data_IF_615265560262
#
_entry.id   IF_615265560262
#
_cell.length_a   1.000
_cell.length_b   1.000
_cell.length_c   1.000
_cell.angle_alpha   90.00
_cell.angle_beta   90.00
_cell.angle_gamma   90.00
#
_symmetry.space_group_name_H-M   'P 1'
#
loop_
_entity.id
_entity.type
_entity.pdbx_description
1 polymer ?
#
# COMPACT_ATOMS: atom_id res chain seq x y z
N UNK A 1 1.08 -5.20 -7.25
CA UNK A 1 -0.48 -4.80 -7.22
C UNK A 1 -0.08 -3.34 -7.50
N UNK A 2 1.46 -2.69 -6.68
CA UNK A 2 1.72 -1.11 -6.86
C UNK A 2 2.02 -0.64 -8.93
N UNK A 3 2.84 -1.87 -8.72
CA UNK A 3 2.68 -1.51 -10.59
C UNK A 3 2.37 -2.59 -11.37
N UNK A 4 0.98 -2.42 -10.86
CA UNK A 4 -0.11 -3.45 -11.84
C UNK A 4 -0.48 -2.31 -12.90
N UNK A 5 -0.63 -2.99 -14.01
CA UNK A 5 -0.90 -2.13 -15.30
C UNK A 5 -2.56 -1.31 -15.04
N UNK A 6 -3.04 -1.89 -14.68
CA UNK A 6 -4.97 -1.51 -14.67
C UNK A 6 -4.55 -0.22 -13.40
N UNK A 7 -3.84 -0.42 -12.59
CA UNK A 7 -3.78 0.45 -11.06
C UNK A 7 -2.98 1.53 -11.92
N UNK A 8 -1.97 1.41 -12.69
CA UNK A 8 -0.89 2.17 -12.90
C UNK A 8 -1.94 3.38 -14.10
N UNK A 9 -2.50 3.16 -14.38
CA UNK A 9 -3.80 3.77 -15.78
C UNK A 9 -4.77 4.58 -15.53
N UNK A 10 -5.45 3.57 -14.40
CA UNK A 10 -6.33 3.81 -13.29
C UNK A 10 -6.55 4.97 -12.46
N UNK A 11 -5.15 5.10 -11.48
CA UNK A 11 -4.60 6.15 -10.32
C UNK A 11 -3.40 7.37 -11.26
N UNK A 12 -3.72 7.45 -12.20
CA UNK A 12 -2.73 8.20 -12.93
C UNK A 12 -1.18 8.10 -12.75
N UNK A 13 -0.97 7.03 -12.37
CA UNK A 13 0.54 6.39 -12.81
C UNK A 13 1.20 6.37 -13.66
N UNK A 14 0.85 6.30 -14.66
CA UNK A 14 1.62 7.18 -15.75
C UNK A 14 2.10 8.34 -15.62
N UNK A 15 1.67 9.34 -15.17
CA UNK A 15 1.70 10.22 -15.64
C UNK A 15 2.83 10.86 -14.00
N UNK A 16 2.63 9.74 -12.73
CA UNK A 16 3.11 10.20 -11.64
C UNK A 16 4.91 10.09 -11.97
N UNK A 17 5.59 11.23 -12.13
CA UNK A 17 7.42 11.11 -12.77
C UNK A 17 7.77 12.28 -11.24
N UNK A 18 8.36 12.24 -11.23
CA UNK A 18 9.68 13.38 -10.43
C UNK A 18 9.50 14.58 -10.90
N UNK A 19 9.46 14.53 -12.01
CA UNK A 19 9.47 16.13 -12.92
C UNK A 19 7.67 16.94 -12.20
N UNK A 20 7.15 15.73 -11.98
CA UNK A 20 5.76 16.56 -11.60
C UNK A 20 5.04 15.27 -10.98
N UNK A 21 5.47 15.26 -9.77
CA UNK A 21 4.58 14.07 -8.44
C UNK A 21 2.85 14.58 -8.46
N UNK A 22 2.37 13.23 -8.89
CA UNK A 22 1.02 13.34 -8.72
C UNK A 22 0.49 11.65 -7.34
N UNK A 23 -0.02 12.85 -6.40
CA UNK A 23 -0.32 12.05 -5.13
C UNK A 23 -1.45 11.63 -5.18
N UNK A 24 -2.00 11.15 -6.34
CA UNK A 24 -3.56 10.50 -6.34
C UNK A 24 -3.77 9.00 -6.09
N UNK A 25 -2.42 8.15 -6.19
CA UNK A 25 -2.24 6.95 -6.31
C UNK A 25 -1.87 6.73 -4.45
N UNK A 26 -1.06 8.06 -4.20
CA UNK A 26 -0.77 7.38 -3.17
C UNK A 26 -1.63 7.70 -1.73
N UNK A 27 -2.63 9.01 -2.04
CA UNK A 27 -3.27 9.06 -0.95
C UNK A 27 -4.34 8.04 -1.22
N UNK A 28 -4.85 7.16 -2.82
CA UNK A 28 -5.60 6.21 -2.51
C UNK A 28 -4.86 5.06 -1.87
N UNK A 29 -4.12 4.58 -1.90
CA UNK A 29 -3.12 3.51 -1.40
C UNK A 29 -3.13 3.70 0.09
N UNK A 30 -2.82 4.90 1.20
CA UNK A 30 -3.01 5.09 2.29
C UNK A 30 -4.57 5.05 2.77
N UNK A 31 -5.38 5.69 1.96
CA UNK A 31 -6.71 6.04 2.71
C UNK A 31 -7.85 5.18 2.55
N UNK A 32 -8.09 4.13 1.01
CA UNK A 32 -8.69 3.24 1.05
C UNK A 32 -8.65 2.17 0.67
N UNK A 33 -7.02 1.45 0.39
CA UNK A 33 -6.59 0.42 0.18
C UNK A 33 -5.80 -0.67 1.35
N UNK A 34 -4.86 0.54 2.38
CA UNK A 34 -3.97 0.24 3.47
C UNK A 34 -4.52 0.41 4.56
N UNK A 35 -4.05 1.31 5.37
CA UNK A 35 -3.99 2.14 6.84
C UNK A 35 -5.43 2.96 6.97
N UNK A 36 -5.81 3.16 6.06
CA UNK A 36 -7.12 4.16 6.36
C UNK A 36 -6.85 5.43 6.62
N UNK A 37 -7.81 6.36 6.71
CA UNK A 37 -7.55 8.07 6.82
C UNK A 37 -7.25 8.02 8.44
N UNK A 38 -7.84 7.63 8.60
CA UNK A 38 -8.15 7.71 10.30
C UNK A 38 -8.92 9.61 10.88
N UNK A 39 -8.76 9.74 11.95
CA UNK A 39 -9.40 11.15 12.55
C UNK A 39 -8.54 11.53 12.29
N UNK A 40 -9.12 12.99 11.56
CA UNK A 40 -8.69 14.44 11.05
C UNK A 40 -7.82 15.08 12.80
N UNK A 41 -6.78 14.79 13.03
CA UNK A 41 -6.40 15.86 14.13
C UNK A 41 -5.82 17.29 14.17
N UNK A 42 -5.43 17.81 12.75
CA UNK A 42 -5.54 19.35 12.25
C UNK A 42 -5.34 19.30 10.80
N UNK A 43 -4.83 20.54 10.61
CA UNK A 43 -5.17 20.55 8.88
C UNK A 43 -4.21 19.92 8.52
N UNK A 44 -4.19 18.65 7.28
CA UNK A 44 -3.07 18.00 6.73
C UNK A 44 -2.30 16.33 7.49
N UNK A 45 -3.35 16.57 8.84
CA UNK A 45 -2.50 15.78 10.59
C UNK A 45 -3.69 14.95 10.61
N UNK A 46 -3.89 13.58 10.24
CA UNK A 46 -4.57 12.07 10.81
C UNK A 46 -3.96 11.46 11.73
N UNK A 47 -4.50 10.75 12.55
CA UNK A 47 -3.82 9.98 13.58
C UNK A 47 -3.97 8.60 12.68
N UNK A 48 -3.31 8.30 11.59
CA UNK A 48 -2.85 7.42 10.73
C UNK A 48 -1.13 7.62 9.51
N UNK A 49 -1.65 9.08 9.30
CA UNK A 49 -0.41 9.64 8.20
C UNK A 49 -0.78 11.36 8.59
N UNK A 50 0.30 11.86 8.12
CA UNK A 50 0.34 13.14 7.54
C UNK A 50 0.14 13.70 5.89
N UNK A 51 0.30 14.60 5.82
CA UNK A 51 0.22 15.15 4.57
C UNK A 51 1.73 15.10 3.67
N UNK A 52 2.67 15.09 4.61
CA UNK A 52 3.75 14.85 4.41
C UNK A 52 3.96 13.61 3.77
N UNK A 53 3.42 12.65 4.74
CA UNK A 53 3.64 11.13 4.30
C UNK A 53 3.70 10.61 2.86
N UNK A 54 2.23 11.23 2.64
CA UNK A 54 1.52 11.63 1.35
C UNK A 54 2.26 11.89 0.32
N UNK A 55 3.19 13.21 0.59
CA UNK A 55 4.45 13.37 -0.79
C UNK A 55 5.17 12.51 -0.68
N UNK A 56 5.86 11.80 0.14
CA UNK A 56 6.81 11.18 0.73
C UNK A 56 6.39 10.07 0.08
N UNK A 57 5.64 9.14 -0.24
CA UNK A 57 5.28 8.04 -0.65
C UNK A 57 4.70 8.02 -2.04
N UNK A 58 4.36 9.25 -2.46
CA UNK A 58 4.23 10.31 -3.95
C UNK A 58 5.72 10.04 -4.66
N UNK A 59 6.75 10.30 -4.00
CA UNK A 59 8.24 9.94 -4.57
C UNK A 59 8.76 9.24 -4.77
N UNK A 60 7.87 7.78 -3.50
CA UNK A 60 8.44 6.28 -3.80
C UNK A 60 7.64 5.75 -5.23
N UNK A 61 6.07 6.26 -5.53
CA UNK A 61 5.85 5.87 -6.79
C UNK A 61 5.86 6.46 -7.92
N UNK A 62 6.84 7.09 -8.04
CA UNK A 62 7.43 8.25 -9.08
C UNK A 62 8.39 7.22 -10.29
N UNK A 63 7.47 7.88 -11.19
CA UNK A 63 8.76 6.93 -12.75
C UNK A 63 8.06 5.52 -13.19
N UNK A 64 7.03 5.05 -12.92
CA UNK A 64 6.26 3.61 -13.34
C UNK A 64 5.61 4.19 -14.42
N UNK A 65 5.28 2.99 -15.39
CA UNK A 65 4.25 3.25 -16.83
C UNK A 65 4.02 2.01 -16.72
N UNK A 66 2.92 1.51 -17.63
CA UNK A 66 2.40 0.80 -17.69
C UNK A 66 2.96 -0.38 -19.02
N UNK A 67 3.14 -1.08 -19.48
CA UNK A 67 3.81 -2.44 -20.01
C UNK A 67 2.57 -2.64 -21.18
N UNK A 68 2.38 -1.81 -22.35
CA UNK A 68 1.42 -2.10 -23.59
C UNK A 68 1.29 -3.87 -24.14
N UNK A 69 2.76 -4.29 -24.28
CA UNK A 69 3.32 -5.11 -24.85
C UNK A 69 2.89 -6.21 -23.26
N UNK A 70 2.59 -6.40 -22.40
CA UNK A 70 2.57 -7.04 -21.55
C UNK A 70 3.55 -8.48 -21.12
N UNK A 71 4.79 -7.92 -21.33
CA UNK A 71 5.82 -8.60 -21.45
C UNK A 71 6.60 -8.42 -19.96
N UNK A 72 6.59 -7.71 -19.34
CA UNK A 72 7.07 -7.55 -17.68
C UNK A 72 6.19 -8.16 -17.17
N UNK A 73 6.67 -9.16 -16.86
CA UNK A 73 6.21 -10.54 -16.06
C UNK A 73 6.43 -10.14 -14.07
N UNK A 74 5.49 -9.96 -13.12
CA UNK A 74 5.59 -9.96 -12.11
C UNK A 74 6.33 -11.11 -11.24
N UNK A 75 7.06 -11.56 -10.69
CA UNK A 75 8.18 -12.79 -10.37
C UNK A 75 7.16 -13.62 -9.44
N UNK A 76 6.08 -12.99 -8.94
CA UNK A 76 5.40 -13.92 -7.59
C UNK A 76 4.29 -14.11 -7.83
N UNK A 77 3.87 -13.23 -8.76
CA UNK A 77 2.43 -13.72 -8.91
C UNK A 77 2.09 -14.29 -10.58
N UNK A 78 3.50 -14.15 -11.33
CA UNK A 78 3.63 -14.87 -12.58
C UNK A 78 2.46 -14.03 -13.61
N UNK A 79 1.88 -12.60 -13.10
CA UNK A 79 1.32 -11.59 -13.84
C UNK A 79 1.68 -10.95 -14.62
N UNK A 80 1.52 -10.59 -16.01
CA UNK A 80 2.15 -9.02 -16.38
C UNK A 80 1.84 -7.99 -15.43
N UNK A 81 2.87 -7.28 -15.33
CA UNK A 81 2.89 -5.80 -14.34
C UNK A 81 3.42 -4.59 -15.30
N UNK A 82 3.46 -3.25 -14.85
CA UNK A 82 4.23 -2.43 -15.53
C UNK A 82 5.57 -2.31 -15.29
N UNK A 83 5.97 -0.94 -15.78
CA UNK A 83 7.98 -1.31 -16.06
C UNK A 83 8.12 0.26 -15.36
N UNK A 84 9.50 0.71 -15.07
CA UNK A 84 9.71 1.85 -14.99
C UNK A 84 10.20 2.45 -15.66
N UNK A 85 10.42 3.53 -15.90
CA UNK A 85 10.77 4.41 -17.24
C UNK A 85 12.15 4.71 -17.44
N UNK A 86 12.95 3.67 -18.10
CA UNK A 86 14.16 3.20 -17.25
C UNK A 86 15.10 3.94 -18.58
N UNK A 87 16.64 4.23 -18.27
CA UNK A 87 17.58 4.33 -19.59
C UNK A 87 18.33 3.66 -19.08
N UNK A 88 19.41 2.87 -20.18
CA UNK A 88 20.67 2.54 -19.71
C UNK A 88 22.11 3.82 -19.53
N UNK A 89 22.68 3.81 -18.00
CA UNK A 89 23.17 4.90 -17.33
C UNK A 89 24.19 4.16 -17.51
N UNK A 90 25.43 4.30 -17.66
CA UNK A 90 26.76 3.07 -17.19
C UNK A 90 26.50 1.72 -17.63
N UNK A 91 25.87 1.55 -18.62
CA UNK A 91 25.30 0.00 -18.74
C UNK A 91 25.07 -0.58 -18.13
N UNK A 92 24.09 0.08 -16.81
CA UNK A 92 22.83 -0.43 -15.72
C UNK A 92 21.81 -0.12 -16.46
N UNK A 93 20.47 -0.47 -16.59
CA UNK A 93 18.67 0.47 -16.18
C UNK A 93 18.71 0.92 -15.27
N UNK A 94 18.49 1.83 -15.32
CA UNK A 94 18.07 3.17 -13.91
C UNK A 94 17.09 3.98 -14.55
N UNK A 95 16.01 3.68 -13.49
CA UNK A 95 14.72 4.76 -13.38
C UNK A 95 15.01 6.10 -13.32
N UNK A 96 15.23 6.57 -15.02
CA UNK A 96 15.41 8.21 -14.88
C UNK A 96 14.19 9.00 -14.76
N UNK A 97 13.36 8.83 -14.44
CA UNK A 97 12.10 9.17 -14.23
C UNK A 97 11.57 9.21 -12.71
N UNK A 98 12.32 7.99 -11.45
CA UNK A 98 11.73 8.31 -10.72
C UNK A 98 13.09 9.17 -9.28
N UNK A 99 12.11 9.59 -8.24
CA UNK A 99 12.64 10.26 -7.15
C UNK A 99 13.90 9.85 -6.71
N UNK A 100 15.19 10.11 -6.61
CA UNK A 100 16.35 9.95 -6.25
C UNK A 100 16.59 10.14 -5.05
N UNK A 101 15.87 11.39 -3.93
CA UNK A 101 16.02 11.27 -2.62
C UNK A 101 15.59 10.68 -1.66
N UNK A 102 16.00 10.85 -0.51
CA UNK A 102 15.42 10.02 0.88
C UNK A 102 14.39 10.74 0.96
N UNK A 103 13.36 9.71 0.57
CA UNK A 103 12.00 9.74 1.49
C UNK A 103 11.85 9.82 2.98
N UNK A 104 11.68 10.85 3.81
CA UNK A 104 11.38 10.78 5.41
C UNK A 104 10.26 10.81 5.53
N UNK A 105 9.65 9.58 6.35
CA UNK A 105 8.00 9.97 6.96
C UNK A 105 8.12 10.59 8.37
N UNK A 106 6.82 10.66 8.26
CA UNK A 106 6.29 11.09 9.88
C UNK A 106 6.51 10.48 10.93
N UNK A 107 6.37 10.59 12.11
CA UNK A 107 6.42 9.83 13.52
C UNK A 107 4.96 9.12 13.19
N UNK A 108 4.13 9.45 12.55
CA UNK A 108 3.06 8.43 12.25
C UNK A 108 3.89 7.25 11.84
N UNK A 109 4.85 7.13 11.42
CA UNK A 109 5.05 5.79 10.57
C UNK A 109 6.69 5.49 11.36
N UNK A 110 6.74 6.56 12.58
CA UNK A 110 8.47 6.01 13.55
C UNK A 110 9.47 6.84 12.74
N UNK A 111 9.68 8.07 12.29
CA UNK A 111 10.43 8.98 11.40
C UNK A 111 11.24 8.13 10.11
N UNK A 112 10.99 6.92 9.66
CA UNK A 112 11.24 5.92 8.93
C UNK A 112 11.89 6.38 7.85
N UNK A 113 12.71 6.25 6.85
CA UNK A 113 13.04 6.72 5.75
C UNK A 113 13.46 5.60 4.97
N UNK A 114 13.13 5.89 3.56
CA UNK A 114 13.06 5.40 2.44
C UNK A 114 14.44 5.87 1.13
N UNK A 115 15.40 4.87 0.65
CA UNK A 115 15.85 5.73 -0.40
C UNK A 115 16.68 4.40 -1.23
N UNK A 116 16.88 4.73 -2.41
CA UNK A 116 17.74 4.08 -3.06
C UNK A 116 18.95 3.65 -2.90
N UNK A 117 19.18 1.87 -2.64
CA UNK A 117 19.50 1.20 -2.76
C UNK A 117 21.35 1.22 -3.69
N UNK A 118 21.02 1.47 -4.69
CA UNK A 118 22.07 1.90 -5.55
C UNK A 118 21.74 2.89 -6.82
N UNK A 119 22.48 3.77 -6.73
CA UNK A 119 22.46 4.84 -7.99
C UNK A 119 23.59 4.93 -8.53
N UNK A 120 23.14 5.40 -10.28
CA UNK A 120 24.04 5.27 -11.09
C UNK A 120 24.16 6.80 -11.60
N UNK A 121 25.27 7.38 -11.62
CA UNK A 121 25.16 9.05 -12.18
C UNK A 121 23.38 10.05 -11.20
N UNK A 122 23.33 9.22 -10.37
CA UNK A 122 22.50 10.14 -9.34
C UNK A 122 20.73 9.68 -9.82
N UNK A 123 21.17 8.73 -10.88
CA UNK A 123 19.79 7.82 -11.40
C UNK A 123 19.39 6.72 -10.24
N UNK A 124 18.41 6.41 -9.76
CA UNK A 124 18.40 5.23 -9.27
C UNK A 124 18.23 3.69 -10.18
N UNK A 125 18.84 2.72 -9.89
CA UNK A 125 18.73 1.55 -10.62
C UNK A 125 17.18 1.55 -10.61
N UNK A 126 16.75 0.37 -11.91
CA UNK A 126 15.42 -0.16 -12.08
C UNK A 126 14.95 -1.12 -10.35
N UNK A 127 15.90 -2.01 -10.29
CA UNK A 127 15.95 -2.84 -9.22
C UNK A 127 15.68 -1.76 -7.70
N UNK A 128 16.41 -0.69 -7.37
CA UNK A 128 16.39 0.02 -6.25
C UNK A 128 15.20 0.75 -6.50
N UNK A 129 14.47 1.13 -7.53
CA UNK A 129 13.51 2.00 -7.29
C UNK A 129 12.31 0.89 -7.19
N UNK A 130 11.89 -0.17 -7.51
CA UNK A 130 11.19 -1.28 -7.44
C UNK A 130 11.05 -1.72 -5.81
N UNK A 131 12.31 -2.14 -5.50
CA UNK A 131 12.57 -1.91 -4.09
C UNK A 131 12.34 -1.04 -2.74
N UNK A 132 12.45 0.36 -2.91
CA UNK A 132 11.56 0.98 -2.39
C UNK A 132 9.97 0.62 -2.54
N UNK A 133 9.16 0.54 -3.05
CA UNK A 133 7.81 0.46 -3.43
C UNK A 133 7.67 -0.78 -2.43
N UNK A 134 8.37 -2.11 -2.19
CA UNK A 134 8.24 -3.29 -1.04
C UNK A 134 8.67 -2.73 -0.03
N UNK A 135 9.72 -1.38 0.35
CA UNK A 135 9.89 -0.77 1.19
C UNK A 135 8.46 -0.24 1.63
N UNK A 136 8.05 0.55 1.25
CA UNK A 136 6.92 1.54 1.16
C UNK A 136 5.53 0.66 1.45
N UNK A 137 5.47 -0.09 1.01
CA UNK A 137 4.45 -1.47 1.26
C UNK A 137 4.50 -1.85 2.87
N UNK A 138 5.66 -2.77 3.09
CA UNK A 138 6.25 -3.09 4.39
C UNK A 138 6.06 -1.66 5.78
N UNK A 139 6.61 -0.81 5.42
CA UNK A 139 6.02 0.12 6.47
C UNK A 139 4.74 0.71 6.71
N UNK A 140 4.07 0.29 5.37
CA UNK A 140 2.45 0.75 5.67
C UNK A 140 2.09 -0.61 6.51
N UNK A 141 2.43 -1.58 6.25
CA UNK A 141 1.42 -3.36 6.33
C UNK A 141 2.33 -3.28 7.97
N UNK A 142 2.98 -2.71 8.34
CA UNK A 142 3.77 -3.22 10.08
C UNK A 142 3.05 -2.17 11.05
N UNK A 143 2.17 -1.28 10.32
CA UNK A 143 1.04 -0.59 11.26
C UNK A 143 -0.04 -1.27 11.80
N UNK A 144 -0.40 -1.40 12.79
CA UNK A 144 -1.53 -2.33 13.54
C UNK A 144 -2.81 -1.78 12.92
N UNK A 145 -2.79 -0.68 12.47
CA UNK A 145 -4.14 -0.05 11.93
C UNK A 145 -4.51 -0.61 10.69
N UNK A 146 -3.60 -1.15 9.67
CA UNK A 146 -3.78 -1.69 8.58
C UNK A 146 -4.62 -2.63 8.74
N UNK A 147 -4.07 -3.67 9.31
CA UNK A 147 -4.52 -4.82 9.73
C UNK A 147 -6.15 -4.72 10.00
N UNK A 148 -6.21 -3.47 10.95
CA UNK A 148 -7.84 -3.61 11.20
C UNK A 148 -8.45 -2.65 10.72
N UNK A 149 -8.05 -2.01 10.21
CA UNK A 149 -8.50 -1.28 8.97
C UNK A 149 -9.52 -1.76 7.61
N UNK A 150 -8.85 -3.16 6.75
CA UNK A 150 -8.88 -4.07 6.06
C UNK A 150 -10.04 -5.40 7.10
N UNK A 151 -9.83 -5.51 8.36
CA UNK A 151 -10.82 -6.49 9.34
C UNK A 151 -12.28 -5.75 9.37
N UNK A 152 -11.86 -4.36 9.29
CA UNK A 152 -13.48 -3.60 9.30
C UNK A 152 -14.27 -3.67 8.17
N UNK A 153 -13.55 -3.55 6.85
CA UNK A 153 -14.23 -3.33 5.87
C UNK A 153 -14.49 -5.27 5.28
N UNK A 154 -13.92 -5.78 5.73
CA UNK A 154 -14.34 -7.35 6.11
C UNK A 154 -15.87 -7.80 6.68
N UNK A 155 -15.33 -6.91 8.03
CA UNK A 155 -16.39 -7.06 8.77
C UNK A 155 -18.21 -6.39 8.07
N UNK A 156 -18.01 -4.79 7.42
CA UNK A 156 -18.85 -4.20 7.21
C UNK A 156 -19.32 -4.93 5.88
N UNK A 157 -18.75 -6.11 5.03
CA UNK A 157 -18.84 -6.35 3.76
C UNK A 157 -20.24 -7.63 3.87
N UNK A 158 -19.20 -8.62 4.85
CA UNK A 158 -19.73 -9.75 5.56
C UNK A 158 -21.17 -9.60 6.39
N UNK A 159 -20.79 -8.69 7.39
CA UNK A 159 -22.09 -8.85 8.71
C UNK A 159 -22.80 -7.72 8.99
N UNK A 160 -22.21 -6.73 9.22
CA UNK A 160 -23.09 -5.44 9.35
C UNK A 160 -22.01 -4.29 9.55
N UNK A 161 -22.71 -3.08 8.90
CA UNK A 161 -21.88 -1.72 8.85
C UNK A 161 -21.73 -1.42 9.94
N UNK A 162 -22.24 -0.94 10.71
CA UNK A 162 -22.23 -0.98 12.02
C UNK A 162 -20.90 -1.54 12.49
N UNK A 163 -19.90 -0.57 13.60
CA UNK A 163 -18.92 -1.07 14.58
C UNK A 163 -19.22 -0.49 15.49
N UNK A 164 -19.62 -0.99 16.96
CA UNK A 164 -19.52 -0.73 17.98
C UNK A 164 -18.07 -0.79 18.71
N UNK A 165 -18.07 -0.24 20.03
CA UNK A 165 -16.33 -0.43 20.80
C UNK A 165 -16.32 -2.24 21.44
N UNK A 166 -17.63 -2.85 21.37
CA UNK A 166 -17.52 -4.19 21.52
C UNK A 166 -17.09 -5.17 20.37
N UNK A 167 -17.68 -4.90 19.58
CA UNK A 167 -17.44 -5.21 17.96
C UNK A 167 -15.60 -5.30 17.67
N UNK A 168 -15.28 -4.16 17.52
CA UNK A 168 -13.88 -3.38 17.49
C UNK A 168 -13.29 -4.34 18.54
N UNK A 169 -13.17 -4.05 19.97
CA UNK A 169 -12.93 -5.35 20.49
C UNK A 169 -13.05 -7.00 20.77
N UNK A 170 -13.90 -7.43 20.69
CA UNK A 170 -14.10 -8.77 20.37
C UNK A 170 -13.85 -9.30 19.48
N UNK A 171 -14.30 -8.67 18.00
CA UNK A 171 -14.04 -9.54 16.44
C UNK A 171 -12.93 -8.67 15.93
N UNK A 172 -13.09 -7.43 15.52
CA UNK A 172 -12.07 -6.76 14.90
C UNK A 172 -10.58 -6.96 15.08
N UNK A 173 -10.07 -6.37 16.05
CA UNK A 173 -8.91 -7.22 17.11
C UNK A 173 -8.45 -8.56 17.04
N UNK A 174 -9.24 -9.49 17.44
CA UNK A 174 -8.97 -10.71 17.14
C UNK A 174 -8.36 -11.22 15.30
N UNK A 175 -9.28 -10.89 14.60
CA UNK A 175 -9.38 -10.66 13.30
C UNK A 175 -8.25 -10.36 12.83
N UNK A 176 -7.50 -9.00 12.70
CA UNK A 176 -6.49 -8.39 12.61
C UNK A 176 -5.53 -8.95 13.43
N UNK A 177 -5.14 -9.60 14.50
CA UNK A 177 -4.33 -10.30 15.30
C UNK A 177 -4.31 -12.07 14.07
N UNK A 178 -4.88 -12.00 13.72
CA UNK A 178 -5.16 -13.47 12.98
C UNK A 178 -3.95 -13.14 11.53
N UNK A 179 -4.74 -11.99 11.22
CA UNK A 179 -4.38 -11.35 10.04
C UNK A 179 -2.66 -10.94 9.78
N UNK A 180 -2.19 -10.31 10.85
CA UNK A 180 -0.97 -10.55 10.71
C UNK A 180 -0.31 -11.52 11.18
N UNK A 181 -0.41 -12.76 11.79
CA UNK A 181 0.14 -13.53 12.05
C UNK A 181 0.45 -15.03 11.34
N UNK A 182 -0.76 -14.64 10.12
CA UNK A 182 -0.71 -15.13 9.05
C UNK A 182 0.28 -14.84 7.96
N UNK A 183 0.71 -13.50 7.79
CA UNK A 183 1.36 -13.26 7.00
C UNK A 183 0.26 -12.23 5.87
N UNK A 184 -0.47 -11.23 6.70
CA UNK A 184 -1.72 -10.69 5.49
C UNK A 184 -2.54 -12.26 4.90
N UNK A 185 -2.91 -13.33 4.71
CA UNK A 185 -3.36 -14.20 4.24
C UNK A 185 -4.95 -13.65 4.47
N UNK A 186 -5.75 -13.84 3.73
CA UNK A 186 -7.22 -13.72 3.88
C UNK A 186 -7.89 -14.53 3.92
N UNK A 187 -7.37 -15.81 3.66
CA UNK A 187 -7.90 -17.39 4.36
C UNK A 187 -8.19 -17.82 5.41
N UNK A 188 -7.57 -17.21 6.56
CA UNK A 188 -7.64 -17.48 7.73
C UNK A 188 -9.05 -16.48 8.63
N UNK A 189 -8.89 -15.67 7.73
CA UNK A 189 -9.80 -14.41 8.55
C UNK A 189 -10.91 -14.58 8.02
N UNK A 190 -11.12 -14.76 6.91
CA UNK A 190 -12.31 -15.37 6.61
C UNK A 190 -13.32 -16.25 7.12
N UNK A 191 -12.32 -17.46 7.00
CA UNK A 191 -12.48 -18.52 8.20
C UNK A 191 -13.00 -18.08 9.24
N UNK A 192 -11.85 -17.30 10.20
CA UNK A 192 -12.68 -16.85 11.28
C UNK A 192 -13.84 -15.65 12.10
N UNK A 193 -14.09 -15.19 10.68
CA UNK A 193 -15.35 -14.27 10.49
C UNK A 193 -16.13 -14.54 10.42
N UNK A 194 -16.23 -16.05 9.04
CA UNK A 194 -17.91 -17.01 8.77
C UNK A 194 -17.97 -17.79 10.03
N UNK A 195 -17.21 -18.15 10.76
CA UNK A 195 -17.24 -19.24 12.08
C UNK A 195 -18.06 -18.21 12.97
N UNK A 196 -18.12 -17.18 13.10
CA UNK A 196 -18.76 -16.39 14.71
C UNK A 196 -20.84 -17.14 14.31
N UNK A 197 -20.82 -17.04 15.66
CA UNK A 197 -22.28 -17.01 16.30
C UNK A 197 -23.34 -16.34 15.25
N UNK A 198 -23.38 -15.46 14.44
CA UNK A 198 -24.01 -14.93 13.40
C UNK A 198 -24.46 -15.32 12.56
N UNK A 199 -23.35 -16.23 12.00
CA UNK A 199 -23.47 -17.29 10.62
C UNK A 199 -24.07 -18.75 11.43
N UNK A 200 -24.00 -18.82 12.38
CA UNK A 200 -24.28 -20.99 12.65
C UNK A 200 -25.36 -20.70 13.47
N UNK A 201 -25.80 -19.95 14.22
CA UNK A 201 -26.64 -19.81 14.74
C UNK A 201 -28.04 -20.45 13.80
N UNK A 202 -28.43 -21.67 13.45
CA UNK A 202 -30.09 -21.51 13.25
C UNK A 202 -30.84 -21.21 14.23
N UNK A 203 -31.39 -20.04 13.71
CA UNK A 203 -33.43 -19.79 14.47
C UNK A 203 -33.71 -20.95 13.79
N UNK A 204 -34.07 -21.46 15.34
CA UNK A 204 -35.15 -22.86 14.68
C UNK A 204 -36.46 -21.83 15.68
N UNK A 205 -37.34 -21.18 14.76
CA UNK A 205 -38.82 -21.24 14.73
C UNK A 205 -39.44 -22.44 14.81
#
# INVERSE_FOLDING_TARGET
MITDNAMLRYLDGETNVKANPNENFAREMFELYSIGKGKQMGEGNYTNYTEEDIKQATKVLTGFTFDKDFTNIDADTGIPTGKARSETVDGKPCAVEHDAGTKTFSAAFGGKAISPAETVNGYPTVESAIDEISQLADMVFEQEETAKFICRKLYRFFVYYSITPEVEADIILPLAETFRNSNYELKPVLKQLLAVSIFTTRTTQ
#
